data_IF_993202624529
#
_entry.id   IF_993202624529
#
_cell.length_a   1.000
_cell.length_b   1.000
_cell.length_c   1.000
_cell.angle_alpha   90.00
_cell.angle_beta   90.00
_cell.angle_gamma   90.00
#
_symmetry.space_group_name_H-M   'P 1'
#
loop_
_entity.id
_entity.type
_entity.pdbx_description
1 polymer ?
#
# COMPACT_ATOMS: atom_id res chain seq x y z
N UNK A 1 -12.24 8.18 11.32
CA UNK A 1 -13.09 8.24 10.07
C UNK A 1 -12.64 9.51 9.25
N UNK A 2 -12.05 9.06 8.37
CA UNK A 2 -11.76 10.25 7.19
C UNK A 2 -12.80 10.39 5.99
N UNK A 3 -13.23 11.94 6.44
CA UNK A 3 -14.31 12.12 5.25
C UNK A 3 -13.48 12.54 3.64
N UNK A 4 -14.10 12.68 2.73
CA UNK A 4 -13.86 12.82 1.44
C UNK A 4 -13.36 14.58 1.73
N UNK A 5 -12.20 14.85 1.33
CA UNK A 5 -11.66 16.03 2.05
C UNK A 5 -10.17 16.11 1.58
N UNK A 6 -9.37 16.93 1.55
CA UNK A 6 -7.96 17.29 1.61
C UNK A 6 -7.32 16.25 3.20
N UNK A 7 -8.05 16.00 4.36
CA UNK A 7 -7.48 15.17 5.36
C UNK A 7 -6.68 14.21 4.91
N UNK A 8 -7.84 13.42 3.76
CA UNK A 8 -7.65 12.18 3.37
C UNK A 8 -6.30 11.72 2.24
N UNK A 9 -6.12 12.81 1.90
CA UNK A 9 -5.38 13.00 0.72
C UNK A 9 -3.95 13.35 1.11
N UNK A 10 -3.56 13.91 2.24
CA UNK A 10 -2.36 14.04 2.94
C UNK A 10 -1.82 12.57 3.62
N UNK A 11 -3.25 12.49 4.39
CA UNK A 11 -3.16 10.97 4.92
C UNK A 11 -2.88 9.69 4.12
N UNK A 12 -2.81 9.52 2.91
CA UNK A 12 -2.56 9.10 1.20
C UNK A 12 -1.02 9.12 1.26
N UNK A 13 -0.30 10.27 1.21
CA UNK A 13 0.64 11.06 1.02
C UNK A 13 1.46 10.47 1.75
N UNK A 14 1.00 10.82 3.12
CA UNK A 14 2.26 10.43 4.85
C UNK A 14 2.08 8.83 4.84
N UNK A 15 1.15 8.14 4.44
CA UNK A 15 0.92 6.67 4.88
C UNK A 15 1.92 6.10 3.97
N UNK A 16 2.27 6.68 2.41
CA UNK A 16 3.15 6.39 1.48
C UNK A 16 4.74 6.89 1.99
N UNK A 17 4.06 7.79 2.71
CA UNK A 17 6.30 8.38 2.93
C UNK A 17 6.71 7.28 4.28
N UNK A 18 5.63 7.11 5.00
CA UNK A 18 5.80 6.76 6.34
C UNK A 18 5.89 4.78 5.66
N UNK A 19 5.72 4.30 5.05
CA UNK A 19 5.83 2.81 4.45
C UNK A 19 7.16 2.58 4.41
N UNK A 20 7.89 3.77 3.29
CA UNK A 20 9.12 3.45 3.09
C UNK A 20 10.26 2.51 4.17
N UNK A 21 9.63 3.44 5.92
CA UNK A 21 10.51 2.38 6.83
C UNK A 21 10.24 1.36 6.87
N UNK A 22 9.22 0.70 6.37
CA UNK A 22 9.53 -1.13 6.34
C UNK A 22 10.55 -1.43 6.05
N UNK A 23 10.99 -0.92 5.00
CA UNK A 23 12.44 -1.32 3.79
C UNK A 23 13.86 -0.77 5.13
N UNK A 24 14.66 -2.10 4.30
CA UNK A 24 15.96 -1.77 4.72
C UNK A 24 16.34 0.27 4.68
N UNK A 25 16.71 0.76 5.22
CA UNK A 25 17.90 0.06 6.17
C UNK A 25 17.19 0.14 7.80
N UNK A 26 15.48 0.52 7.73
CA UNK A 26 15.03 0.65 8.85
C UNK A 26 14.50 -0.51 9.60
N UNK A 27 14.11 -1.02 8.52
CA UNK A 27 13.27 -2.57 8.73
C UNK A 27 12.04 -2.59 9.77
N UNK A 28 11.22 -1.36 9.63
CA UNK A 28 9.86 -1.43 11.05
C UNK A 28 9.30 -2.05 10.23
N UNK A 29 9.11 -3.55 10.07
CA UNK A 29 8.15 -4.12 9.10
C UNK A 29 6.38 -4.18 9.68
N UNK A 30 6.16 -3.35 10.78
CA UNK A 30 4.79 -3.35 11.29
C UNK A 30 4.14 -2.16 10.07
N UNK A 31 4.88 -1.44 9.57
CA UNK A 31 4.50 -0.49 8.97
C UNK A 31 4.22 -0.47 7.56
N UNK A 32 5.33 -2.00 7.18
CA UNK A 32 4.54 -2.87 5.81
C UNK A 32 2.83 -3.01 5.69
N UNK A 33 2.51 -3.19 7.32
CA UNK A 33 0.98 -3.20 7.56
C UNK A 33 0.22 -1.89 7.30
N UNK A 34 0.26 -1.26 8.80
CA UNK A 34 -0.17 0.15 9.12
C UNK A 34 -0.34 1.24 7.79
N UNK A 35 0.66 1.05 6.56
CA UNK A 35 0.91 2.10 5.61
C UNK A 35 -0.32 1.63 4.64
N UNK A 36 -0.77 0.19 4.26
CA UNK A 36 -1.86 0.16 3.86
C UNK A 36 -3.16 -0.07 4.65
N UNK A 37 -3.29 -0.34 5.66
CA UNK A 37 -3.98 -0.02 6.34
C UNK A 37 -4.70 1.56 7.18
N UNK A 38 -3.74 2.58 6.64
CA UNK A 38 -4.15 3.91 6.11
C UNK A 38 -4.75 4.06 4.99
N UNK A 39 -4.34 3.85 3.82
CA UNK A 39 -4.81 3.91 2.90
C UNK A 39 -6.11 3.43 2.70
N UNK A 40 -6.32 2.42 2.71
CA UNK A 40 -7.70 1.55 2.90
C UNK A 40 -8.15 2.07 3.37
N UNK A 41 -8.03 2.65 4.48
CA UNK A 41 -8.93 3.68 5.50
C UNK A 41 -9.66 4.74 4.27
N UNK A 42 -9.10 5.47 3.49
CA UNK A 42 -9.02 6.73 3.02
C UNK A 42 -9.57 5.91 1.62
N UNK A 43 -9.85 5.00 1.02
CA UNK A 43 -10.36 4.55 -0.01
C UNK A 43 -11.86 3.59 0.07
N UNK A 44 -12.29 3.40 1.16
CA UNK A 44 -13.48 2.86 1.37
C UNK A 44 -14.98 3.54 0.88
N UNK A 45 -14.82 4.79 1.70
CA UNK A 45 -16.04 5.43 1.48
C UNK A 45 -15.61 6.71 -0.17
N UNK A 46 -14.48 6.30 -0.51
CA UNK A 46 -14.14 7.48 -1.60
C UNK A 46 -14.79 6.91 -3.09
N UNK A 47 -15.21 7.73 -3.84
CA UNK A 47 -15.57 7.69 -5.46
C UNK A 47 -14.36 6.45 -6.37
N UNK A 48 -14.46 6.18 -7.28
CA UNK A 48 -13.03 5.74 -8.33
C UNK A 48 -12.30 6.85 -8.40
N UNK A 49 -12.47 7.60 -8.82
CA UNK A 49 -11.47 8.84 -8.96
C UNK A 49 -10.98 9.59 -8.13
N UNK A 50 -11.39 9.63 -6.72
CA UNK A 50 -10.88 9.41 -5.47
C UNK A 50 -9.93 8.71 -4.96
N UNK A 51 -10.51 7.56 -5.14
CA UNK A 51 -9.17 6.48 -4.60
C UNK A 51 -8.00 6.39 -5.64
N UNK A 52 -8.35 6.70 -7.21
CA UNK A 52 -7.02 6.28 -8.08
C UNK A 52 -6.32 7.67 -7.46
N UNK A 53 -6.32 8.66 -7.24
CA UNK A 53 -5.66 10.05 -6.87
C UNK A 53 -4.96 9.53 -5.04
N UNK A 54 -5.53 9.04 -4.45
CA UNK A 54 -5.44 8.53 -3.23
C UNK A 54 -4.31 7.37 -3.46
N UNK A 55 -4.71 7.01 -3.84
CA UNK A 55 -3.29 5.84 -4.52
C UNK A 55 -2.20 6.78 -5.12
N UNK A 56 -2.47 7.70 -6.05
CA UNK A 56 -1.26 8.47 -6.78
C UNK A 56 -0.63 9.04 -5.67
N UNK A 57 -1.29 9.76 -4.70
CA UNK A 57 -0.47 10.35 -3.60
C UNK A 57 0.19 9.84 -2.54
N UNK A 58 -0.24 8.47 -2.58
CA UNK A 58 0.42 7.30 -1.77
C UNK A 58 1.38 6.62 -2.07
N UNK A 59 1.47 6.52 -3.52
CA UNK A 59 2.31 6.23 -4.65
C UNK A 59 3.96 7.60 -4.44
N UNK A 60 3.15 8.51 -4.38
CA UNK A 60 4.75 9.48 -4.66
C UNK A 60 5.18 10.16 -3.49
N UNK A 61 4.45 9.52 -1.93
CA UNK A 61 5.32 9.49 -0.62
C UNK A 61 5.86 8.36 -0.55
N UNK A 62 5.81 7.02 -1.02
CA UNK A 62 6.13 5.96 -0.92
C UNK A 62 7.62 5.78 -1.92
N UNK A 63 7.11 6.10 -3.67
CA UNK A 63 8.00 5.98 -4.53
C UNK A 63 9.21 7.01 -4.28
N UNK A 64 8.47 8.27 -3.97
CA UNK A 64 9.59 9.08 -3.48
C UNK A 64 10.34 9.43 -2.61
N UNK A 65 10.35 8.92 -1.82
CA UNK A 65 11.20 8.56 -0.83
C UNK A 65 12.03 7.09 -1.34
N UNK A 66 11.26 5.95 -1.26
CA UNK A 66 11.69 5.10 -1.30
C UNK A 66 12.96 4.66 -2.32
N UNK A 67 12.41 5.11 -3.96
CA UNK A 67 13.39 5.04 -5.23
C UNK A 67 14.27 6.60 -5.44
N UNK A 68 13.92 7.67 -4.69
CA UNK A 68 14.82 9.29 -4.73
C UNK A 68 16.57 8.49 -5.65
N UNK A 69 16.83 7.43 -4.83
CA UNK A 69 18.39 7.45 -4.72
C UNK A 69 18.42 7.16 -6.65
N UNK A 70 17.19 6.80 -7.30
CA UNK A 70 17.61 6.41 -8.88
C UNK A 70 18.20 7.62 -9.31
N UNK A 71 17.91 9.02 -9.08
CA UNK A 71 18.86 9.99 -8.94
C UNK A 71 19.75 10.09 -9.28
N UNK A 72 21.10 9.31 -8.42
CA UNK A 72 22.19 9.93 -8.31
C UNK A 72 22.84 8.47 -9.51
N UNK A 73 21.74 7.37 -10.03
CA UNK A 73 22.08 6.25 -10.71
C UNK A 73 22.27 7.18 -12.18
N UNK A 74 21.52 7.94 -12.36
CA UNK A 74 21.23 8.72 -13.74
C UNK A 74 22.22 9.64 -13.62
N UNK A 75 22.21 10.75 -12.94
CA UNK A 75 23.34 11.93 -13.01
C UNK A 75 24.52 11.35 -12.83
N UNK A 76 25.35 10.32 -12.38
CA UNK A 76 26.59 10.04 -12.34
C UNK A 76 26.79 8.87 -13.16
N UNK A 77 26.30 7.68 -13.52
CA UNK A 77 26.87 7.23 -14.41
C UNK A 77 25.82 7.08 -15.81
N UNK A 78 24.53 7.77 -15.89
CA UNK A 78 24.30 8.37 -17.20
C UNK A 78 24.90 9.77 -17.90
N UNK A 79 26.10 10.37 -16.98
CA UNK A 79 26.19 11.65 -17.26
C UNK A 79 25.68 12.94 -17.45
N UNK A 80 23.88 12.63 -17.39
CA UNK A 80 22.78 13.58 -17.43
C UNK A 80 23.06 15.17 -16.66
N UNK A 81 22.63 16.23 -17.12
CA UNK A 81 22.84 17.35 -15.83
C UNK A 81 21.92 16.81 -15.26
N UNK A 82 22.30 17.95 -13.66
CA UNK A 82 21.31 17.63 -12.87
C UNK A 82 19.65 17.88 -12.50
N UNK A 83 18.92 18.62 -13.43
CA UNK A 83 18.21 19.40 -13.90
C UNK A 83 17.10 18.62 -14.44
N UNK A 84 18.37 17.31 -15.88
CA UNK A 84 17.55 16.29 -16.44
C UNK A 84 17.23 14.78 -15.95
N UNK A 85 18.53 14.71 -15.28
CA UNK A 85 18.32 13.67 -14.03
C UNK A 85 17.00 13.38 -13.04
N UNK A 86 16.92 15.06 -12.32
CA UNK A 86 15.99 15.21 -11.63
C UNK A 86 13.91 14.98 -12.26
N UNK A 87 14.44 15.35 -13.52
CA UNK A 87 13.04 15.45 -14.58
C UNK A 87 12.96 13.72 -14.65
N UNK A 88 13.84 13.02 -15.27
CA UNK A 88 13.67 11.51 -15.37
C UNK A 88 13.22 10.90 -14.40
N UNK A 89 14.07 11.01 -13.24
CA UNK A 89 13.89 10.73 -11.51
C UNK A 89 11.96 10.77 -11.51
N UNK A 90 11.76 12.33 -11.74
CA UNK A 90 10.32 12.59 -11.13
C UNK A 90 9.44 12.16 -12.25
N UNK A 91 9.56 11.82 -14.15
CA UNK A 91 8.57 11.00 -14.43
C UNK A 91 8.68 9.46 -13.97
N UNK A 92 9.75 8.92 -13.62
CA UNK A 92 9.80 7.75 -13.03
C UNK A 92 9.34 7.33 -11.96
N UNK A 93 9.05 7.98 -10.73
CA UNK A 93 8.33 8.40 -9.68
C UNK A 93 6.79 8.60 -10.03
N UNK A 94 6.46 8.98 -10.82
CA UNK A 94 4.97 9.38 -11.20
C UNK A 94 4.44 8.53 -12.21
N UNK A 95 5.10 7.68 -12.76
CA UNK A 95 4.66 6.21 -13.39
C UNK A 95 4.46 5.31 -12.29
N UNK A 96 5.25 4.82 -11.59
CA UNK A 96 5.31 4.35 -10.11
C UNK A 96 4.14 4.16 -9.92
N UNK A 97 3.88 5.63 -9.32
CA UNK A 97 2.28 5.79 -8.74
C UNK A 97 1.69 5.61 -8.96
N UNK A 98 1.24 5.30 -10.60
CA UNK A 98 0.06 4.91 -11.16
C UNK A 98 -0.35 3.26 -10.76
N UNK A 99 0.57 2.37 -10.32
CA UNK A 99 0.43 1.10 -9.54
C UNK A 99 -0.50 1.42 -8.68
N UNK A 100 0.00 2.01 -7.55
CA UNK A 100 -1.56 2.06 -6.35
C UNK A 100 -3.01 3.09 -6.36
N UNK A 101 -2.28 3.80 -7.88
CA UNK A 101 -3.92 4.67 -8.47
C UNK A 101 -4.88 3.41 -8.84
N UNK A 102 -4.37 2.26 -9.35
CA UNK A 102 -4.88 1.75 -10.52
C UNK A 102 -5.40 0.45 -9.35
N UNK A 103 -4.75 0.45 -8.44
CA UNK A 103 -5.41 -0.39 -7.29
C UNK A 103 -6.51 0.32 -6.69
N UNK A 104 -5.93 1.26 -6.30
CA UNK A 104 -7.70 2.18 -5.97
C UNK A 104 -8.53 2.56 -6.94
N UNK A 105 -8.57 2.62 -8.31
CA UNK A 105 -9.49 2.72 -9.12
C UNK A 105 -10.73 1.66 -9.50
N UNK A 106 -9.61 0.44 -9.82
CA UNK A 106 -10.53 -0.94 -9.90
C UNK A 106 -10.91 -1.80 -8.20
N UNK A 107 -10.18 -1.57 -7.94
CA UNK A 107 -11.07 -1.71 -6.24
C UNK A 107 -11.88 -1.11 -5.97
N UNK A 108 -11.96 -0.23 -6.18
CA UNK A 108 -13.49 0.95 -6.00
C UNK A 108 -14.41 0.36 -6.44
N UNK A 109 -14.62 0.08 -7.82
CA UNK A 109 -15.10 -0.95 -8.77
C UNK A 109 -16.48 -1.48 -8.26
N UNK A 110 -15.68 -2.67 -6.85
CA UNK A 110 -16.51 -3.95 -6.15
C UNK A 110 -17.09 -3.19 -5.87
N UNK A 111 -18.26 -4.34 -5.29
CA UNK A 111 -19.25 -3.90 -4.45
C UNK A 111 -18.98 -4.38 -3.44
N UNK A 112 -19.52 -4.17 -1.91
CA UNK A 112 -19.56 -4.17 -0.60
C UNK A 112 -18.15 -3.78 -0.11
N UNK A 113 -17.94 -3.49 1.54
CA UNK A 113 -16.47 -2.51 1.79
C UNK A 113 -15.95 -3.96 2.72
N UNK A 114 -16.01 -5.53 2.66
CA UNK A 114 -15.67 -6.08 3.04
C UNK A 114 -15.18 -6.98 2.17
N UNK A 115 -15.67 -7.44 1.28
CA UNK A 115 -14.76 -7.90 -0.75
C UNK A 115 -14.10 -6.77 -0.79
N UNK A 116 -14.30 -5.23 -0.68
CA UNK A 116 -13.15 -4.48 -1.01
C UNK A 116 -11.43 -4.78 -0.32
N UNK A 117 -11.86 -4.76 0.96
CA UNK A 117 -10.88 -4.62 1.94
C UNK A 117 -10.07 -5.88 1.80
N UNK A 118 -10.53 -7.30 1.96
CA UNK A 118 -9.90 -8.66 2.30
C UNK A 118 -9.58 -8.94 0.72
N UNK A 119 -10.38 -9.07 -0.23
CA UNK A 119 -10.68 -9.77 -1.50
C UNK A 119 -9.36 -8.71 -2.21
N UNK A 120 -10.32 -7.50 -2.69
CA UNK A 120 -9.95 -7.08 -4.30
C UNK A 120 -8.96 -5.88 -4.27
N UNK A 121 -8.39 -5.34 -2.84
CA UNK A 121 -7.21 -4.19 -2.61
C UNK A 121 -6.09 -5.28 -2.87
N UNK A 122 -6.17 -6.55 -2.10
CA UNK A 122 -4.69 -7.24 -1.76
C UNK A 122 -4.42 -7.93 -3.08
N UNK A 123 -5.56 -8.77 -3.76
CA UNK A 123 -5.33 -8.86 -5.68
C UNK A 123 -4.55 -8.40 -6.04
N UNK A 124 -5.37 -7.19 -6.60
CA UNK A 124 -5.21 -6.13 -7.64
C UNK A 124 -3.80 -5.45 -7.01
N UNK A 125 -3.18 -5.26 -5.97
CA UNK A 125 -1.78 -4.92 -5.31
C UNK A 125 -1.10 -5.91 -5.84
N UNK A 126 -1.17 -7.08 -5.40
CA UNK A 126 -0.35 -8.52 -5.50
C UNK A 126 -0.13 -8.38 -7.58
N UNK A 127 -0.95 -8.17 -7.99
CA UNK A 127 -1.53 -8.20 -9.41
C UNK A 127 -0.47 -7.25 -9.98
N UNK A 128 -0.98 -5.81 -9.66
CA UNK A 128 -0.23 -4.28 -9.86
C UNK A 128 1.88 -4.95 -9.55
N UNK A 129 1.86 -5.56 -8.44
CA UNK A 129 3.59 -5.52 -8.40
C UNK A 129 3.47 -6.62 -9.12
N UNK A 130 3.11 -7.76 -9.40
CA UNK A 130 3.23 -8.59 -10.05
C UNK A 130 3.78 -8.13 -11.57
N UNK A 131 3.07 -7.05 -12.59
CA UNK A 131 3.13 -6.83 -13.73
C UNK A 131 4.37 -5.78 -13.79
N UNK A 132 4.30 -4.85 -12.86
CA UNK A 132 5.20 -4.38 -12.50
C UNK A 132 6.92 -4.66 -12.27
N UNK A 133 6.78 -6.21 -11.85
CA UNK A 133 8.09 -7.08 -11.47
C UNK A 133 8.63 -7.72 -13.43
N UNK A 134 7.67 -7.35 -14.44
CA UNK A 134 8.43 -7.87 -15.61
C UNK A 134 8.19 -6.64 -16.61
N UNK A 135 6.61 -6.03 -16.80
CA UNK A 135 6.37 -5.24 -18.14
C UNK A 135 7.88 -3.85 -18.19
N UNK A 136 7.93 -3.95 -19.09
CA UNK A 136 9.14 -2.95 -19.68
C UNK A 136 10.55 -3.23 -18.87
N UNK A 137 10.73 -4.54 -19.04
CA UNK A 137 12.13 -5.03 -17.78
C UNK A 137 11.93 -5.56 -16.76
N UNK A 138 11.22 -4.61 -16.01
CA UNK A 138 10.44 -4.75 -14.87
C UNK A 138 11.23 -3.75 -13.87
N UNK A 139 10.61 -3.57 -12.82
CA UNK A 139 11.42 -2.77 -11.60
C UNK A 139 10.32 -3.21 -10.34
N UNK A 140 10.91 -4.59 -9.87
CA UNK A 140 10.20 -5.06 -8.78
C UNK A 140 10.68 -4.06 -7.60
N UNK A 141 11.07 -3.27 -6.88
CA UNK A 141 11.56 -2.39 -5.64
C UNK A 141 10.65 -2.43 -4.75
N UNK A 142 10.50 -2.46 -3.65
CA UNK A 142 10.34 -1.83 -2.50
C UNK A 142 8.25 -2.73 -2.52
N UNK A 143 8.77 -4.46 -3.06
CA UNK A 143 7.29 -5.41 -2.88
C UNK A 143 6.93 -5.12 -1.29
N UNK A 144 5.74 -5.30 -1.55
CA UNK A 144 4.92 -5.68 -0.15
C UNK A 144 5.48 -6.47 0.72
N UNK A 145 6.08 -8.19 0.19
CA UNK A 145 6.96 -9.09 0.85
C UNK A 145 8.10 -8.61 1.65
N UNK A 146 9.19 -7.82 0.82
CA UNK A 146 10.11 -7.68 1.34
C UNK A 146 10.21 -7.60 3.05
N UNK A 147 9.45 -6.13 3.32
CA UNK A 147 9.39 -6.26 4.68
C UNK A 147 9.53 -7.33 5.66
N UNK A 148 8.21 -8.07 5.21
CA UNK A 148 8.18 -9.71 6.19
C UNK A 148 9.13 -10.61 6.54
N UNK A 149 10.61 -10.02 5.57
CA UNK A 149 11.80 -11.12 5.97
C UNK A 149 12.36 -11.12 6.95
N UNK A 150 11.85 -9.92 7.99
CA UNK A 150 12.10 -10.06 9.46
C UNK A 150 11.24 -9.99 10.70
N UNK A 151 10.00 -10.73 9.79
CA UNK A 151 8.43 -10.58 10.38
C UNK A 151 7.75 -12.09 10.84
N UNK A 152 7.20 -12.11 11.85
CA UNK A 152 6.33 -13.31 11.58
C UNK A 152 6.21 -14.25 10.34
N UNK A 153 6.17 -13.77 9.68
CA UNK A 153 5.83 -14.08 8.18
C UNK A 153 7.08 -14.96 7.79
N UNK A 154 8.48 -14.64 8.06
CA UNK A 154 9.30 -14.75 7.53
C UNK A 154 9.90 -16.66 6.89
N UNK A 155 8.92 -17.35 7.77
CA UNK A 155 8.99 -18.27 7.84
C UNK A 155 8.20 -18.93 6.44
N UNK A 156 7.65 -18.23 5.74
CA UNK A 156 6.28 -18.67 4.57
C UNK A 156 7.25 -18.31 3.56
N UNK A 157 8.15 -17.38 3.11
CA UNK A 157 8.81 -16.97 2.05
C UNK A 157 9.35 -18.53 1.19
N UNK A 158 10.04 -19.57 1.87
CA UNK A 158 10.23 -20.35 0.96
C UNK A 158 9.21 -21.35 0.49
N UNK A 159 7.70 -21.38 0.84
CA UNK A 159 7.15 -21.93 0.41
C UNK A 159 6.12 -21.32 -0.49
N UNK A 160 5.70 -19.77 -0.54
CA UNK A 160 4.83 -19.02 -0.62
C UNK A 160 5.43 -18.19 -1.54
N UNK A 161 6.61 -17.91 -1.69
CA UNK A 161 7.33 -16.90 -2.58
C UNK A 161 6.87 -15.24 -1.69
N UNK A 162 7.24 -14.28 -2.38
CA UNK A 162 7.26 -13.07 -1.97
C UNK A 162 6.16 -12.40 -2.06
N UNK A 163 5.45 -12.47 -3.39
CA UNK A 163 4.05 -11.79 -3.60
C UNK A 163 3.14 -12.41 -2.61
N UNK A 164 3.14 -13.80 -2.24
CA UNK A 164 2.24 -14.45 -1.72
C UNK A 164 2.38 -14.31 -0.28
N UNK A 165 3.37 -13.73 0.07
CA UNK A 165 4.16 -12.92 1.63
C UNK A 165 3.27 -11.77 1.39
N UNK A 166 3.31 -10.92 0.86
CA UNK A 166 3.00 -9.50 0.52
C UNK A 166 1.76 -9.79 0.63
N UNK A 167 1.03 -10.47 -0.38
CA UNK A 167 -0.77 -10.07 -0.34
C UNK A 167 -1.34 -10.74 1.37
N UNK A 168 -0.47 -11.53 1.94
CA UNK A 168 -1.14 -11.63 3.40
C UNK A 168 -0.65 -10.60 4.21
N UNK A 169 0.12 -9.99 4.03
CA UNK A 169 0.14 -8.73 5.01
C UNK A 169 -0.68 -7.75 4.38
N UNK A 170 -1.09 -7.29 3.36
CA UNK A 170 -2.32 -6.61 2.83
C UNK A 170 -3.66 -7.25 3.13
N UNK A 171 -3.73 -8.56 3.03
CA UNK A 171 -4.71 -8.99 3.39
C UNK A 171 -5.01 -8.77 5.11
N UNK A 172 -3.70 -8.78 5.87
CA UNK A 172 -4.29 -8.68 7.41
C UNK A 172 -4.41 -6.74 7.37
N UNK A 173 -4.23 -6.04 6.71
CA UNK A 173 -4.64 -4.09 6.42
C UNK A 173 -5.82 -4.37 6.23
N UNK A 174 -6.37 -5.47 5.14
CA UNK A 174 -7.63 -5.15 4.46
C UNK A 174 -8.22 -5.80 5.97
N UNK A 175 -8.05 -6.86 6.89
CA UNK A 175 -9.09 -6.79 8.13
C UNK A 175 -8.94 -6.19 9.47
N UNK A 176 -7.68 -5.49 9.34
CA UNK A 176 -7.70 -4.67 10.43
C UNK A 176 -8.58 -3.47 10.42
N UNK A 177 -8.41 -2.84 8.83
CA UNK A 177 -9.99 -2.21 8.52
C UNK A 177 -11.21 -2.56 8.83
N UNK A 178 -11.72 -3.59 8.26
CA UNK A 178 -12.62 -4.22 8.46
C UNK A 178 -13.50 -4.13 9.94
N UNK A 179 -12.59 -5.01 10.71
CA UNK A 179 -12.57 -5.09 12.06
C UNK A 179 -12.80 -3.86 12.72
N UNK A 180 -11.79 -2.91 12.72
CA UNK A 180 -12.21 -1.27 12.93
C UNK A 180 -13.58 -1.08 12.49
N UNK A 181 -14.57 -1.35 11.55
CA UNK A 181 -15.51 -0.94 11.67
C UNK A 181 -16.87 -1.47 12.07
N UNK A 182 -16.48 -2.72 13.02
CA UNK A 182 -17.68 -3.77 13.09
C UNK A 182 -18.37 -2.76 14.26
N UNK A 183 -19.54 -2.40 14.84
CA UNK A 183 -19.99 -1.54 16.01
C UNK A 183 -19.49 -2.66 16.99
N UNK A 184 -19.35 -1.59 18.67
CA UNK A 184 -18.83 -2.49 19.65
C UNK A 184 -19.46 -3.76 19.76
N UNK A 185 -18.95 -4.72 20.24
CA UNK A 185 -20.00 -6.19 20.97
C UNK A 185 -20.88 -5.33 22.01
N UNK A 186 -22.17 -5.06 21.71
CA UNK A 186 -23.34 -4.54 23.20
C UNK A 186 -23.02 -5.60 23.98
N UNK A 187 -22.35 -5.69 25.54
CA UNK A 187 -22.31 -6.19 26.16
C UNK A 187 -23.57 -6.93 26.57
N UNK A 188 -24.78 -6.78 25.91
CA UNK A 188 -26.28 -7.26 26.39
C UNK A 188 -26.58 -8.41 25.92
N UNK A 189 -25.32 -9.18 25.71
CA UNK A 189 -25.27 -11.09 25.37
C UNK A 189 -25.05 -11.70 26.98
N UNK A 190 -24.35 -10.74 27.61
CA UNK A 190 -23.51 -11.73 28.74
C UNK A 190 -24.67 -11.64 30.10
N UNK A 191 -25.51 -10.72 29.83
CA UNK A 191 -26.59 -10.42 31.20
C UNK A 191 -27.54 -11.94 31.20
N UNK A 192 -27.80 -12.44 30.21
CA UNK A 192 -29.00 -13.02 29.78
C UNK A 192 -28.54 -14.38 30.28
N UNK A 193 -27.54 -14.52 30.35
CA UNK A 193 -27.26 -16.29 30.97
C UNK A 193 -26.96 -16.10 32.38
N UNK A 194 -26.70 -15.14 33.35
CA UNK A 194 -26.62 -14.86 34.42
C UNK A 194 -27.73 -15.02 35.54
N UNK A 195 -29.13 -14.43 34.62
CA UNK A 195 -30.37 -14.51 35.26
C UNK A 195 -31.38 -15.71 35.04
N UNK A 196 -31.32 -16.92 34.25
CA UNK A 196 -31.46 -18.04 33.98
C UNK A 196 -31.39 -19.40 34.54
#
# INVERSE_FOLDING_TARGET
>A
MVRPGPAGDALALAAGALGVAAYAPLGWWPLAVLAPVLLFSTWLEASVARAAWRGFLFGLGFFGLGVSWVFHSIHEFGQAPGWLAAGITAAFILALSGFPAMVGALGNRYRGAGSRLVIAYPALWTLAEWTRGWFLTGFPWLLAGEPHADSPLAGYFPVVGTYAVGWIGLWAAGVLVWWSRRPPLRPAVWLGVALG
#
